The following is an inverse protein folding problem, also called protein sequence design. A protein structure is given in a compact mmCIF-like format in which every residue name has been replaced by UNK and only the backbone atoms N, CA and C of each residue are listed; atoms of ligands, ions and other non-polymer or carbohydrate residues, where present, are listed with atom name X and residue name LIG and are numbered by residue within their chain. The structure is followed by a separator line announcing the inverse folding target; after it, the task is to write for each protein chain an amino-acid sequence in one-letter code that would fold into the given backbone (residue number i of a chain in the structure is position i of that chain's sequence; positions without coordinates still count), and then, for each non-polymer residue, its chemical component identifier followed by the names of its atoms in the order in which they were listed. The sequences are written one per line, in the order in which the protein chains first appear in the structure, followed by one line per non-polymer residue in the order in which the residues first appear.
data_IF_190032674087
#
_entry.id   IF_190032674087
#
_cell.length_a   1.000
_cell.length_b   1.000
_cell.length_c   1.000
_cell.angle_alpha   90.00
_cell.angle_beta   90.00
_cell.angle_gamma   90.00
#
_symmetry.space_group_name_H-M   'P 1'
#
loop_
_entity.id
_entity.type
_entity.pdbx_description
1 polymer ?
#
# COMPACT_ATOMS: atom_id res chain seq x y z
N UNK A 1 6.99 8.47 -11.04
CA UNK A 1 6.63 9.15 -10.18
C UNK A 1 6.54 7.84 -8.70
N UNK A 2 7.53 7.98 -7.67
CA UNK A 2 6.30 6.37 -6.61
C UNK A 2 4.79 6.73 -6.60
N UNK A 3 4.52 7.53 -5.78
CA UNK A 3 2.84 7.86 -5.81
C UNK A 3 2.07 7.52 -7.52
N UNK A 4 2.41 7.87 -8.60
CA UNK A 4 2.34 7.21 -10.31
C UNK A 4 1.85 5.70 -10.13
N UNK A 5 2.86 5.30 -9.68
CA UNK A 5 3.55 3.59 -10.08
C UNK A 5 2.12 3.09 -8.75
N UNK A 6 2.67 2.71 -7.18
CA UNK A 6 2.65 2.27 -6.40
C UNK A 6 1.11 3.22 -5.92
N UNK A 7 0.04 4.08 -6.56
CA UNK A 7 -0.89 3.85 -6.04
C UNK A 7 -1.87 4.78 -7.11
N UNK A 8 -1.66 5.62 -7.81
CA UNK A 8 -2.53 6.16 -8.85
C UNK A 8 -2.83 4.91 -10.26
N UNK A 9 -1.58 4.15 -10.73
CA UNK A 9 -1.97 2.87 -11.25
C UNK A 9 -2.87 1.89 -10.50
N UNK A 10 -2.32 1.66 -9.97
CA UNK A 10 -3.44 0.42 -8.93
C UNK A 10 -4.76 0.94 -8.54
N UNK A 11 -4.86 2.07 -8.32
CA UNK A 11 -6.35 2.63 -8.10
C UNK A 11 -6.76 2.23 -9.61
N UNK A 12 -6.55 2.99 -10.93
CA UNK A 12 -6.83 3.15 -12.27
C UNK A 12 -7.37 1.42 -12.39
N UNK A 13 -6.16 0.53 -12.43
CA UNK A 13 -6.39 -0.83 -12.89
C UNK A 13 -7.72 -1.56 -11.56
N UNK A 14 -7.37 -1.10 -10.64
CA UNK A 14 -8.55 -1.56 -9.49
C UNK A 14 -10.04 -1.32 -10.24
N UNK A 15 -9.97 -0.06 -9.98
CA UNK A 15 -11.54 0.45 -10.38
C UNK A 15 -11.95 0.03 -11.75
N UNK A 16 -11.24 0.07 -13.04
CA UNK A 16 -11.34 -0.58 -14.23
C UNK A 16 -11.75 -2.37 -14.27
N UNK A 17 -11.13 -2.99 -13.32
CA UNK A 17 -11.52 -4.17 -13.57
C UNK A 17 -12.57 -4.60 -12.24
N UNK A 18 -12.92 -3.54 -11.43
CA UNK A 18 -14.28 -3.57 -10.31
C UNK A 18 -15.42 -4.98 -10.55
N UNK A 19 -15.70 -4.29 -11.65
CA UNK A 19 -17.22 -4.80 -12.26
C UNK A 19 -16.98 -6.78 -12.60
N UNK A 20 -15.75 -7.16 -12.43
CA UNK A 20 -15.07 -8.57 -13.01
C UNK A 20 -14.65 -8.99 -11.76
N UNK A 21 -15.04 -8.45 -10.67
CA UNK A 21 -14.23 -9.08 -9.75
C UNK A 21 -15.50 -9.58 -8.63
N UNK A 22 -15.11 -10.70 -7.91
CA UNK A 22 -16.04 -11.71 -7.29
C UNK A 22 -15.86 -12.09 -6.00
N UNK A 23 -14.70 -12.02 -5.42
CA UNK A 23 -14.55 -11.82 -3.99
C UNK A 23 -13.58 -10.88 -3.36
N UNK A 24 -12.13 -10.19 -3.95
CA UNK A 24 -11.38 -9.47 -2.83
C UNK A 24 -10.66 -8.63 -3.85
N UNK A 25 -10.19 -7.38 -3.03
CA UNK A 25 -9.14 -6.87 -3.78
C UNK A 25 -7.94 -6.92 -2.42
N UNK A 26 -6.59 -7.40 -2.95
CA UNK A 26 -5.64 -7.63 -2.04
C UNK A 26 -4.61 -6.02 -2.16
N UNK A 27 -4.71 -5.26 -1.58
CA UNK A 27 -3.45 -4.11 -2.28
C UNK A 27 -2.43 -4.24 -1.20
N UNK A 28 -1.05 -4.43 -1.84
CA UNK A 28 0.24 -4.30 -1.19
C UNK A 28 0.67 -3.11 -0.44
N UNK A 29 1.01 -2.72 0.46
CA UNK A 29 1.81 -1.90 1.70
C UNK A 29 3.12 -1.98 1.81
N UNK A 30 3.24 -1.19 2.85
CA UNK A 30 4.97 -1.77 3.81
C UNK A 30 4.55 -0.69 5.05
N UNK A 31 4.90 -1.18 6.17
CA UNK A 31 5.20 -0.91 7.54
C UNK A 31 5.94 1.06 7.32
N UNK A 32 6.03 0.80 6.03
CA UNK A 32 7.25 2.06 5.65
C UNK A 32 5.75 3.45 5.68
N UNK A 33 4.58 3.27 5.99
CA UNK A 33 3.31 4.14 5.94
C UNK A 33 3.11 4.98 7.27
N UNK A 34 3.66 5.07 8.01
CA UNK A 34 4.14 4.89 9.67
C UNK A 34 4.46 7.17 8.99
N UNK A 35 5.73 7.27 8.82
CA UNK A 35 5.90 8.59 8.28
C UNK A 35 4.88 8.96 7.38
N UNK A 36 4.44 8.33 6.55
CA UNK A 36 3.94 8.97 5.42
C UNK A 36 3.19 10.54 5.54
N UNK A 37 2.63 10.83 4.60
CA UNK A 37 2.17 11.86 4.93
C UNK A 37 1.57 12.34 3.39
N UNK A 38 0.15 12.67 3.31
CA UNK A 38 -0.29 12.77 1.91
C UNK A 38 -0.35 14.79 1.76
N UNK A 39 0.06 14.95 0.81
CA UNK A 39 -0.11 16.54 0.52
C UNK A 39 -0.93 16.47 -0.82
N UNK A 40 -2.09 16.84 -0.73
CA UNK A 40 -3.21 16.65 -2.16
C UNK A 40 -3.08 17.47 -3.17
N UNK A 41 -2.06 18.54 -2.22
CA UNK A 41 -2.01 20.18 -3.30
C UNK A 41 -0.36 19.80 -4.00
N UNK A 42 0.41 18.80 -3.50
CA UNK A 42 1.70 18.36 -4.00
C UNK A 42 2.13 16.86 -4.32
N UNK A 43 1.14 15.99 -4.68
CA UNK A 43 1.22 14.78 -4.34
C UNK A 43 2.48 14.13 -5.38
N UNK A 44 2.86 14.63 -6.28
CA UNK A 44 3.77 13.95 -7.15
C UNK A 44 5.38 14.87 -6.61
N UNK A 45 5.28 15.71 -5.60
CA UNK A 45 6.99 16.01 -5.21
C UNK A 45 7.40 17.32 -5.95
N UNK A 46 5.99 17.79 -7.14
CA UNK A 46 6.37 19.28 -7.43
C UNK A 46 6.89 20.29 -7.08
N UNK A 47 6.44 21.19 -5.80
CA UNK A 47 6.85 22.22 -5.26
C UNK A 47 7.88 21.67 -4.00
N UNK A 48 7.78 21.00 -3.20
CA UNK A 48 9.03 20.32 -2.30
C UNK A 48 9.97 19.94 -2.45
N UNK A 49 11.10 19.91 -1.84
CA UNK A 49 12.19 18.88 -1.74
C UNK A 49 11.92 17.46 -1.82
N UNK A 50 12.51 16.92 -3.02
CA UNK A 50 11.88 15.36 -3.06
C UNK A 50 12.74 14.54 -2.19
N UNK A 51 12.27 13.82 -1.76
CA UNK A 51 12.92 12.62 -0.89
C UNK A 51 12.32 11.26 -0.89
N UNK A 52 13.06 10.39 -1.73
CA UNK A 52 12.41 9.29 -1.95
C UNK A 52 11.95 8.11 -1.26
N UNK A 53 12.48 8.35 0.37
CA UNK A 53 11.96 7.87 0.97
C UNK A 53 10.17 8.09 1.70
N UNK A 54 10.36 9.89 1.85
CA UNK A 54 8.81 9.91 1.98
C UNK A 54 8.21 9.85 0.89
N UNK A 55 8.58 9.85 -0.37
CA UNK A 55 7.82 9.86 -1.28
C UNK A 55 7.36 8.30 -1.32
N UNK A 56 7.93 7.53 -1.00
CA UNK A 56 7.51 6.16 -0.57
C UNK A 56 6.92 5.86 0.29
N UNK A 57 6.90 6.60 1.33
CA UNK A 57 5.87 6.64 2.39
C UNK A 57 4.62 7.18 2.35
N UNK A 58 4.89 8.18 1.52
CA UNK A 58 3.36 9.02 0.50
C UNK A 58 2.54 7.41 0.33
N UNK A 59 3.03 6.64 -0.77
CA UNK A 59 2.43 6.04 -1.57
C UNK A 59 2.00 4.74 -0.47
N UNK A 60 2.65 4.23 0.44
CA UNK A 60 2.50 3.03 0.99
C UNK A 60 1.08 3.41 1.73
N UNK A 61 1.11 5.13 2.48
CA UNK A 61 0.21 5.22 3.29
C UNK A 61 -0.93 5.90 2.38
N UNK A 62 -0.69 5.94 0.83
CA UNK A 62 -2.03 5.87 -0.04
C UNK A 62 -2.47 4.90 -0.16
N UNK A 63 -2.33 3.46 -0.52
CA UNK A 63 -2.62 2.06 -0.65
C UNK A 63 -3.22 1.89 0.29
N UNK A 64 -3.17 2.27 1.76
CA UNK A 64 -3.89 1.75 2.82
C UNK A 64 -5.31 2.61 3.18
N UNK A 65 -5.38 4.26 3.06
CA UNK A 65 -6.37 5.30 2.92
C UNK A 65 -6.96 4.45 1.45
N UNK A 66 -6.69 4.20 0.00
CA UNK A 66 -7.15 3.27 -0.67
C UNK A 66 -7.94 2.53 -0.26
N UNK A 67 -7.38 1.62 0.37
CA UNK A 67 -8.00 0.30 0.81
C UNK A 67 -9.19 0.59 1.62
N UNK A 68 -9.41 1.51 2.24
CA UNK A 68 -10.31 1.73 3.57
C UNK A 68 -11.81 2.06 2.82
N UNK A 69 -11.04 3.41 1.82
CA UNK A 69 -12.04 4.02 1.06
C UNK A 69 -12.99 3.34 0.33
N UNK A 70 -11.94 2.18 -0.60
CA UNK A 70 -12.54 1.29 -1.71
C UNK A 70 -13.52 0.35 -0.44
N UNK A 71 -13.52 0.14 0.35
CA UNK A 71 -13.89 -0.67 1.77
C UNK A 71 -15.59 0.24 1.50
N UNK A 72 -15.32 0.95 2.32
CA UNK A 72 -16.49 2.07 2.39
C UNK A 72 -17.31 2.00 1.24
N UNK A 73 -16.75 2.36 -0.28
CA UNK A 73 -17.51 2.24 -1.21
C UNK A 73 -18.58 1.07 -1.17
N UNK A 74 -17.86 -0.04 -1.78
CA UNK A 74 -18.18 -1.32 -1.69
C UNK A 74 -19.62 -1.50 -0.97
N UNK A 75 -19.21 -1.20 0.54
CA UNK A 75 -20.49 -1.60 1.72
C UNK A 75 -21.79 -0.37 1.49
N UNK A 76 -21.27 0.76 0.79
CA UNK A 76 -22.59 1.70 0.29
C UNK A 76 -23.53 1.26 -0.54
N UNK A 77 -22.91 0.57 -1.66
CA UNK A 77 -23.66 -0.20 -2.52
C UNK A 77 -23.80 -1.69 -2.37
N UNK A 78 -23.62 -2.32 -1.56
CA UNK A 78 -24.11 -3.10 -0.89
C UNK A 78 -23.75 -4.64 -1.27
N UNK A 79 -22.12 -4.14 -1.92
CA UNK A 79 -21.33 -4.84 -2.83
C UNK A 79 -20.71 -6.04 -1.58
N UNK A 80 -20.69 -7.39 -2.15
CA UNK A 80 -20.05 -8.80 -1.01
C UNK A 80 -18.49 -8.33 -1.29
N UNK A 81 -17.80 -7.80 -1.93
CA UNK A 81 -16.49 -8.13 -2.16
C UNK A 81 -15.82 -7.00 -0.95
N UNK A 82 -14.36 -7.55 -0.53
CA UNK A 82 -13.79 -7.23 0.26
C UNK A 82 -12.42 -6.19 -0.26
N UNK A 83 -12.12 -5.28 0.43
CA UNK A 83 -10.84 -4.57 -0.13
C UNK A 83 -9.78 -4.91 1.25
N UNK A 84 -8.96 -5.32 1.35
CA UNK A 84 -8.00 -5.90 1.98
C UNK A 84 -6.23 -5.10 1.75
N UNK A 85 -5.79 -5.03 2.77
CA UNK A 85 -3.99 -4.59 2.40
C UNK A 85 -2.98 -5.62 3.24
N UNK A 86 -1.98 -5.64 2.67
CA UNK A 86 -1.09 -6.97 2.83
C UNK A 86 0.43 -6.12 3.13
N UNK A 87 1.48 -5.97 3.94
CA UNK A 87 2.77 -6.03 3.54
C UNK A 87 3.50 -7.03 3.67
N UNK A 88 4.71 -7.49 3.01
CA UNK A 88 5.32 -8.30 3.03
C UNK A 88 6.28 -8.37 4.43
N UNK A 89 6.49 -7.39 5.41
CA UNK A 89 7.73 -7.51 6.07
C UNK A 89 8.94 -6.72 4.93
N UNK A 90 9.74 -7.36 6.08
CA UNK A 90 11.27 -7.18 5.15
C UNK A 90 11.71 -8.00 4.06
N UNK A 91 11.39 -7.74 2.71
CA UNK A 91 11.75 -8.85 2.33
C UNK A 91 13.26 -8.02 1.10
N UNK A 92 14.01 -9.21 1.02
CA UNK A 92 15.28 -9.14 -0.10
C UNK A 92 14.89 -8.38 -1.67
N UNK A 93 13.74 -7.67 -1.73
CA UNK A 93 13.79 -7.32 -3.53
C UNK A 93 14.56 -6.04 -3.82
N UNK A 94 15.33 -6.76 -4.81
CA UNK A 94 15.92 -6.45 -6.16
C UNK A 94 15.70 -4.62 -5.95
N UNK A 95 14.61 -3.72 -5.58
CA UNK A 95 14.24 -2.64 -5.38
C UNK A 95 15.43 -1.63 -4.50
N UNK A 96 16.45 -2.22 -3.58
CA UNK A 96 17.18 -1.97 -3.16
C UNK A 96 18.79 -1.23 -4.06
N UNK A 97 19.03 -1.91 -4.91
CA UNK A 97 19.61 -1.18 -5.70
C UNK A 97 19.94 -0.30 -6.91
N UNK A 98 19.32 0.56 -6.54
CA UNK A 98 18.86 1.98 -7.77
C UNK A 98 18.68 3.14 -7.24
N UNK A 99 19.83 3.39 -6.29
CA UNK A 99 20.39 4.38 -5.38
C UNK A 99 21.51 4.90 -5.95
N UNK A 100 22.42 4.82 -6.45
CA UNK A 100 23.82 4.86 -7.21
C UNK A 100 24.43 5.29 -5.96
N UNK A 101 24.63 4.87 -4.61
CA UNK A 101 25.49 5.60 -4.00
C UNK A 101 26.02 4.06 -3.17
N UNK A 102 27.38 3.66 -4.17
CA UNK A 102 28.42 2.22 -3.83
C UNK A 102 28.43 2.14 -2.19
N UNK A 103 28.90 3.35 -1.47
CA UNK A 103 29.40 3.09 -0.11
C UNK A 103 28.61 2.87 1.07
N UNK A 104 27.36 3.47 0.53
CA UNK A 104 26.09 3.45 1.59
C UNK A 104 25.43 2.10 1.52
N UNK A 105 25.32 1.41 -0.11
CA UNK A 105 24.61 0.12 -0.26
C UNK A 105 25.52 -0.93 0.02
N UNK A 106 26.85 -0.78 0.25
CA UNK A 106 27.34 -2.13 0.70
C UNK A 106 26.97 -2.58 2.12
N UNK A 107 27.07 -1.20 3.05
CA UNK A 107 26.81 -1.81 4.56
C UNK A 107 25.16 -1.31 4.61
N UNK A 108 24.44 -1.05 3.66
CA UNK A 108 23.03 -1.69 3.89
C UNK A 108 22.75 -2.68 3.33
N UNK A 109 23.45 -3.59 2.95
CA UNK A 109 22.96 -4.91 1.77
C UNK A 109 23.81 -5.77 3.08
N UNK A 110 25.10 -5.32 3.89
CA UNK A 110 25.24 -6.58 4.53
C UNK A 110 24.14 -6.75 6.02
N UNK A 111 23.41 -5.52 6.24
CA UNK A 111 22.64 -5.62 6.87
C UNK A 111 21.02 -6.27 6.49
N UNK A 112 21.28 -5.84 5.24
CA UNK A 112 19.34 -6.47 4.88
C UNK A 112 20.24 -8.20 4.50
N UNK A 113 21.32 -8.47 3.81
CA UNK A 113 21.10 -10.30 4.07
C UNK A 113 20.97 -10.41 5.50
N UNK A 114 21.17 -10.23 6.89
CA UNK A 114 20.95 -10.43 7.99
C UNK A 114 19.56 -10.21 8.32
N UNK A 115 18.66 -9.52 7.91
CA UNK A 115 17.36 -9.11 8.59
C UNK A 115 16.34 -9.27 7.49
N UNK A 116 17.15 -9.48 5.76
CA UNK A 116 15.61 -9.70 5.15
C UNK A 116 15.13 -10.83 4.68
N UNK A 117 13.90 -11.29 5.19
CA UNK A 117 13.31 -12.90 4.55
C UNK A 117 13.57 -12.76 2.82
N UNK A 118 13.24 -14.22 2.79
CA UNK A 118 12.76 -14.29 1.69
C UNK A 118 11.95 -14.41 0.74
N UNK A 119 11.94 -14.29 -0.10
CA UNK A 119 10.72 -13.56 -1.18
C UNK A 119 9.39 -14.76 -0.60
N UNK A 120 9.34 -15.93 -0.73
CA UNK A 120 8.51 -16.60 -0.04
C UNK A 120 7.99 -16.49 1.08
N UNK A 121 8.95 -15.63 2.15
CA UNK A 121 8.08 -15.13 3.33
C UNK A 121 7.19 -13.82 2.96
N UNK A 122 7.51 -12.90 1.70
CA UNK A 122 6.96 -11.79 1.90
C UNK A 122 5.41 -12.26 1.26
N UNK A 123 5.57 -13.08 0.65
CA UNK A 123 4.53 -13.39 -0.66
C UNK A 123 3.53 -13.83 0.73
N UNK A 124 3.47 -14.62 1.82
CA UNK A 124 2.78 -15.05 2.74
C UNK A 124 1.49 -14.27 3.31
N UNK A 125 1.77 -12.94 3.26
CA UNK A 125 0.99 -12.20 3.84
C UNK A 125 -0.27 -11.48 2.75
N UNK A 126 0.66 -11.50 1.70
CA UNK A 126 -0.50 -11.10 0.55
C UNK A 126 -1.46 -12.36 0.39
N UNK A 127 -0.90 -13.29 0.24
CA UNK A 127 -1.46 -15.05 -0.11
C UNK A 127 -2.56 -15.38 1.24
N UNK A 128 -2.10 -14.98 2.78
CA UNK A 128 -2.85 -15.43 3.36
C UNK A 128 -4.21 -13.64 3.36
N UNK A 129 -3.98 -12.40 3.32
CA UNK A 129 -5.04 -12.05 2.99
C UNK A 129 -6.07 -12.05 1.54
N UNK A 130 -5.39 -13.15 0.57
CA UNK A 130 -6.10 -13.18 -0.43
C UNK A 130 -7.19 -15.14 -0.28
N UNK A 131 -6.31 -15.41 1.11
CA UNK A 131 -6.76 -17.09 0.98
C UNK A 131 -8.25 -16.98 2.66
N UNK A 132 -7.69 -16.10 3.25
CA UNK A 132 -8.15 -16.24 4.31
C UNK A 132 -9.74 -15.54 4.80
N UNK A 133 -10.46 -16.09 5.61
CA UNK A 133 -11.94 -15.23 5.41
C UNK A 133 -11.71 -13.82 7.20
N UNK A 134 -11.31 -13.37 5.95
CA UNK A 134 -11.06 -11.95 6.82
C UNK A 134 -12.09 -10.70 6.42
N UNK A 135 -12.38 -10.07 7.23
CA UNK A 135 -13.18 -8.72 7.53
C UNK A 135 -12.62 -7.38 6.43
N UNK A 136 -13.45 -6.85 5.47
CA UNK A 136 -13.11 -5.77 4.33
C UNK A 136 -11.78 -4.97 5.74
N UNK A 137 -11.48 -4.35 4.96
CA UNK A 137 -10.43 -3.07 5.65
C UNK A 137 -9.12 -3.64 6.31
N UNK A 138 -9.13 -5.07 6.50
CA UNK A 138 -7.95 -5.57 7.23
C UNK A 138 -6.92 -5.46 6.79
N UNK A 139 -5.78 -5.26 7.44
CA UNK A 139 -4.15 -5.01 7.32
C UNK A 139 -3.39 -6.40 7.67
N UNK A 140 -2.86 -6.99 6.45
CA UNK A 140 -2.39 -7.99 7.25
C UNK A 140 -0.95 -7.96 6.67
N UNK A 141 -0.06 -8.58 7.70
CA UNK A 141 1.58 -8.06 8.24
C UNK A 141 1.87 -9.24 8.95
N UNK A 142 3.31 -9.20 9.15
CA UNK A 142 3.82 -10.02 9.98
C UNK A 142 3.87 -9.61 11.86
N UNK A 143 3.54 -10.42 12.49
CA UNK A 143 3.19 -10.07 13.84
C UNK A 143 4.11 -8.64 14.56
N UNK A 144 5.17 -9.14 14.33
CA UNK A 144 6.65 -7.87 14.93
C UNK A 144 6.90 -6.66 13.81
N UNK A 145 5.89 -6.78 12.68
CA UNK A 145 6.57 -5.73 11.97
C UNK A 145 7.07 -6.18 10.69
N UNK A 146 8.58 -7.01 11.22
CA UNK A 146 9.35 -7.22 9.97
C UNK A 146 9.35 -8.90 9.77
N UNK A 147 8.95 -9.62 11.23
CA UNK A 147 8.92 -10.95 11.27
C UNK A 147 8.05 -11.26 11.90
N UNK A 148 7.79 -13.01 12.20
CA UNK A 148 6.99 -13.65 12.36
C UNK A 148 5.77 -13.80 11.97
N UNK A 149 4.19 -15.03 12.82
CA UNK A 149 3.66 -15.39 12.05
C UNK A 149 2.96 -13.75 11.24
N UNK A 150 2.27 -14.63 10.29
CA UNK A 150 0.80 -13.56 9.65
C UNK A 150 -0.43 -13.65 10.35
N UNK A 151 -0.74 -12.37 10.40
CA UNK A 151 -2.05 -11.99 10.90
C UNK A 151 -2.67 -10.80 10.73
N UNK A 152 -3.53 -9.93 10.52
CA UNK A 152 -4.21 -9.24 11.10
C UNK A 152 -3.23 -8.13 12.01
N UNK A 153 -3.02 -7.11 11.36
CA UNK A 153 -2.08 -5.85 12.14
C UNK A 153 -2.40 -4.71 12.24
N UNK A 154 -1.92 -3.87 13.07
CA UNK A 154 -2.35 -2.47 13.03
C UNK A 154 -1.72 -1.49 11.95
N UNK A 155 -2.77 -0.34 12.22
CA UNK A 155 -2.16 0.38 11.17
C UNK A 155 -2.16 2.11 11.56
N UNK A 156 -1.30 3.30 10.80
CA UNK A 156 -1.41 4.44 11.46
C UNK A 156 -2.27 5.17 11.78
N UNK A 157 -3.01 6.11 12.68
CA UNK A 157 -4.04 6.93 12.54
C UNK A 157 -4.01 7.54 11.06
N UNK A 158 -3.19 8.14 10.44
CA UNK A 158 -3.57 9.28 9.36
C UNK A 158 -3.71 7.59 8.15
N UNK A 159 -3.67 6.29 8.58
CA UNK A 159 -4.37 5.66 7.53
C UNK A 159 -5.27 5.20 8.01
N UNK A 160 -6.40 5.75 8.96
CA UNK A 160 -7.72 5.34 8.84
C UNK A 160 -8.39 6.63 9.60
N UNK A 161 -7.81 7.76 8.82
CA UNK A 161 -8.75 9.06 8.21
C UNK A 161 -9.44 9.06 7.18
N UNK A 162 -10.85 8.88 7.19
CA UNK A 162 -11.71 8.94 6.37
C UNK A 162 -11.76 10.03 5.53
N UNK A 163 -11.66 11.20 6.27
CA UNK A 163 -11.58 12.40 4.83
C UNK A 163 -10.57 12.69 4.35
N UNK A 164 -9.43 12.10 4.92
CA UNK A 164 -8.05 11.90 3.78
C UNK A 164 -8.55 11.29 2.66
N UNK A 165 -9.26 9.86 2.87
CA UNK A 165 -9.16 8.90 2.27
C UNK A 165 -10.63 9.45 1.64
N UNK A 166 -11.52 10.18 1.74
CA UNK A 166 -12.22 10.06 0.54
C UNK A 166 -11.30 11.50 -0.25
N UNK A 167 -10.61 12.57 -0.22
CA UNK A 167 -10.44 13.77 -0.32
C UNK A 167 -8.84 12.97 -1.77
N UNK A 168 -8.37 11.96 -1.08
CA UNK A 168 -7.01 11.56 -1.79
C UNK A 168 -8.16 10.66 -2.96
N UNK A 169 -8.94 9.64 -2.62
CA UNK A 169 -9.86 9.26 -3.89
C UNK A 169 -9.99 10.02 -5.23
N UNK A 170 -11.03 11.12 -4.67
CA UNK A 170 -11.52 12.28 -5.42
C UNK A 170 -10.26 12.67 -6.34
N UNK A 171 -9.40 13.01 -5.90
CA UNK A 171 -8.04 13.31 -6.54
C UNK A 171 -7.66 12.31 -7.34
N UNK A 172 -7.23 11.24 -6.85
CA UNK A 172 -7.09 9.70 -7.84
C UNK A 172 -8.17 9.44 -8.96
N UNK A 173 -9.24 9.89 -8.60
CA UNK A 173 -10.26 9.84 -9.85
C UNK A 173 -10.11 10.73 -11.15
N UNK A 174 -9.33 12.07 -10.37
CA UNK A 174 -9.57 13.29 -11.07
C UNK A 174 -8.10 12.99 -12.19
N UNK A 175 -6.79 12.75 -11.31
CA UNK A 175 -5.27 11.86 -12.45
C UNK A 175 -5.44 10.66 -12.89
N UNK A 176 -6.72 10.14 -12.86
CA UNK A 176 -6.35 8.81 -13.63
C UNK A 176 -7.91 9.07 -14.43
N UNK A 177 -8.46 9.99 -14.55
CA UNK A 177 -9.87 9.87 -15.47
C UNK A 177 -10.53 8.66 -15.57
N UNK A 178 -10.74 7.88 -14.03
CA UNK A 178 -11.37 6.88 -13.96
C UNK A 178 -12.17 6.92 -12.77
N UNK A 179 -13.31 6.22 -12.58
CA UNK A 179 -14.16 6.31 -11.71
C UNK A 179 -14.84 5.04 -10.89
N UNK A 180 -15.36 5.19 -9.66
CA UNK A 180 -15.94 4.04 -9.30
C UNK A 180 -17.43 3.08 -10.06
N UNK A 181 -16.86 2.57 -10.30
CA UNK A 181 -17.87 1.55 -11.09
C UNK A 181 -19.41 0.63 -10.84
N UNK A 182 -19.27 0.87 -9.37
CA UNK A 182 -20.59 0.54 -8.96
C UNK A 182 -21.84 1.26 -8.43
#
# INVERSE_FOLDING_TARGET
SQIGTNHLGHFAVTNLLLPNLTDRVVTVSSMAHWPGRISLDDLNWKRRRYSPWLAYSQSKLANLLFTGELQRRLDSVGSPLRALAAHPGYSHTNLQGASGRQLGDALMSAVTRVVATDADYGARQTLFAASQDLPGNTFVGPRFGQLGRTQPVGRSRRAQDPAMAAALWELSEQLTDTKFPL
#
